data_IF_641738272285
#
_entry.id   IF_641738272285
#
_cell.length_a   1.000
_cell.length_b   1.000
_cell.length_c   1.000
_cell.angle_alpha   90.00
_cell.angle_beta   90.00
_cell.angle_gamma   90.00
#
_symmetry.space_group_name_H-M   'P 1'
#
loop_
_entity.id
_entity.type
_entity.pdbx_description
1 polymer ?
#
# COMPACT_ATOMS: atom_id res chain seq x y z
N UNK A 1 27.56 -7.52 -4.58
CA UNK A 1 27.97 -8.79 -4.09
C UNK A 1 26.83 -8.85 -2.81
N UNK A 2 25.71 -9.46 -2.36
CA UNK A 2 24.90 -9.95 -1.38
C UNK A 2 25.15 -10.47 -0.65
N UNK A 3 25.98 -10.97 0.27
CA UNK A 3 26.38 -11.39 1.31
C UNK A 3 25.29 -12.22 2.21
N UNK A 4 25.05 -13.42 1.56
CA UNK A 4 24.42 -13.99 2.68
C UNK A 4 22.79 -13.54 3.80
N UNK A 5 22.09 -14.08 3.09
CA UNK A 5 21.07 -14.03 3.52
C UNK A 5 20.09 -13.40 4.07
N UNK A 6 20.23 -12.00 4.38
CA UNK A 6 19.62 -10.93 4.97
C UNK A 6 18.73 -10.13 3.73
N UNK A 7 17.37 -10.26 3.67
CA UNK A 7 16.36 -9.54 3.28
C UNK A 7 16.56 -8.07 3.81
N UNK A 8 16.63 -7.05 3.06
CA UNK A 8 16.39 -5.59 3.35
C UNK A 8 15.01 -5.53 3.67
N UNK A 9 15.20 -4.93 4.50
CA UNK A 9 13.33 -4.24 4.42
C UNK A 9 13.25 -2.95 3.87
N UNK A 10 12.21 -2.75 3.50
CA UNK A 10 11.58 -1.80 2.52
C UNK A 10 12.30 -0.40 2.96
N UNK A 11 12.06 0.18 4.38
CA UNK A 11 12.60 1.28 4.56
C UNK A 11 14.71 1.21 5.06
N UNK A 12 14.91 0.41 5.05
CA UNK A 12 16.41 -0.17 4.95
C UNK A 12 16.86 0.26 3.63
N UNK A 13 15.71 -0.41 2.44
CA UNK A 13 15.85 -0.32 1.00
C UNK A 13 16.05 1.33 0.62
N UNK A 14 14.95 1.89 1.16
CA UNK A 14 14.56 3.16 0.79
C UNK A 14 15.65 3.92 1.22
N UNK A 15 16.28 3.78 2.05
CA UNK A 15 17.40 4.30 2.86
C UNK A 15 18.60 4.26 2.27
N UNK A 16 19.34 3.47 1.92
CA UNK A 16 20.14 2.84 1.51
C UNK A 16 20.42 3.63 -0.28
N UNK A 17 19.20 3.35 -1.16
CA UNK A 17 19.14 4.04 -1.77
C UNK A 17 19.07 5.45 -1.86
N UNK A 18 18.46 5.87 -1.33
CA UNK A 18 19.06 7.33 -0.95
C UNK A 18 20.50 7.77 -0.71
N UNK A 19 20.72 7.12 0.07
CA UNK A 19 22.29 7.30 0.93
C UNK A 19 23.38 7.42 -1.07
N UNK A 20 22.95 7.26 -1.76
CA UNK A 20 23.70 7.06 -2.72
C UNK A 20 22.74 7.97 -4.07
N UNK A 21 21.66 8.38 -4.19
CA UNK A 21 21.42 9.08 -5.03
C UNK A 21 20.63 10.60 -4.44
N UNK A 22 20.85 10.85 -2.72
CA UNK A 22 20.40 11.65 -2.36
C UNK A 22 18.64 12.29 -2.98
N UNK A 23 18.48 13.29 -2.74
CA UNK A 23 17.00 13.42 -3.64
C UNK A 23 16.24 13.50 -4.49
N UNK A 24 17.34 12.87 -5.04
CA UNK A 24 17.21 12.68 -6.96
C UNK A 24 15.72 11.84 -7.23
N UNK A 25 14.94 11.98 -8.11
CA UNK A 25 13.30 11.15 -8.27
C UNK A 25 13.97 10.07 -8.60
N UNK A 26 13.47 8.92 -7.95
CA UNK A 26 13.81 7.86 -7.96
C UNK A 26 12.22 7.24 -8.24
N UNK A 27 12.27 5.61 -8.88
CA UNK A 27 11.03 4.93 -8.79
C UNK A 27 10.76 3.95 -7.40
N UNK A 28 10.10 4.17 -6.79
CA UNK A 28 9.21 3.15 -5.77
C UNK A 28 8.09 2.44 -6.43
N UNK A 29 9.00 1.26 -5.86
CA UNK A 29 6.87 0.18 -6.08
C UNK A 29 6.53 -0.47 -5.32
N UNK A 30 5.29 -0.12 -5.15
CA UNK A 30 4.45 -0.68 -3.87
C UNK A 30 3.33 -1.54 -4.47
N UNK A 31 3.01 -2.31 -3.61
CA UNK A 31 1.75 -3.11 -3.68
C UNK A 31 0.84 -3.19 -2.55
N UNK A 32 -0.15 -3.81 -2.94
CA UNK A 32 -1.51 -3.86 -2.09
C UNK A 32 -2.44 -4.56 -2.34
N UNK A 33 -3.83 -4.05 -1.90
CA UNK A 33 -4.98 -4.48 -2.36
C UNK A 33 -5.85 -3.61 -1.95
N UNK A 34 -7.33 -4.51 -2.34
CA UNK A 34 -9.00 -4.37 -1.51
C UNK A 34 -9.13 -5.41 -0.91
N UNK A 35 -9.59 -5.36 0.19
CA UNK A 35 -10.15 -6.38 0.90
C UNK A 35 -12.01 -5.95 1.36
N UNK A 36 -12.74 -6.50 0.61
CA UNK A 36 -13.95 -6.43 0.85
C UNK A 36 -15.01 -7.26 2.04
N UNK A 37 -15.37 -6.63 2.02
CA UNK A 37 -16.55 -7.34 3.26
C UNK A 37 -17.78 -7.92 2.52
N UNK A 38 -18.94 -8.70 3.37
CA UNK A 38 -19.97 -9.08 2.25
C UNK A 38 -20.79 -8.31 2.48
N UNK A 39 -20.87 -6.98 2.43
CA UNK A 39 -21.47 -6.02 1.46
C UNK A 39 -20.96 -5.04 0.65
N UNK A 40 -20.04 -5.69 0.12
CA UNK A 40 -19.07 -4.89 -1.05
C UNK A 40 -18.52 -3.81 -0.75
N UNK A 41 -18.14 -3.37 0.27
CA UNK A 41 -17.35 -2.53 1.26
C UNK A 41 -15.99 -2.56 1.04
N UNK A 42 -15.15 -1.66 0.86
CA UNK A 42 -13.78 -2.16 0.82
C UNK A 42 -13.18 -1.54 1.85
N UNK A 43 -11.86 -2.41 2.86
CA UNK A 43 -11.27 -1.99 3.97
C UNK A 43 -10.03 -0.86 3.75
N UNK A 44 -10.10 0.49 4.30
CA UNK A 44 -9.14 1.37 4.32
C UNK A 44 -8.62 1.76 5.50
N UNK A 45 -7.46 2.16 5.82
CA UNK A 45 -6.46 2.58 7.00
C UNK A 45 -6.14 3.98 6.58
N UNK A 46 -6.37 4.56 8.18
CA UNK A 46 -6.34 6.15 8.01
C UNK A 46 -4.62 6.00 8.86
N UNK A 47 -3.93 6.95 7.94
CA UNK A 47 -2.58 6.59 8.12
C UNK A 47 -2.36 7.86 9.10
N UNK A 48 -1.47 7.48 9.85
CA UNK A 48 -0.85 8.20 11.06
C UNK A 48 0.10 9.35 10.29
N UNK A 49 0.57 9.22 9.07
CA UNK A 49 1.73 10.25 8.67
C UNK A 49 0.86 11.18 8.35
N UNK A 50 -0.41 11.30 7.57
CA UNK A 50 -0.89 12.15 6.33
C UNK A 50 -2.87 12.37 7.58
N UNK A 51 -3.07 11.33 7.94
CA UNK A 51 -4.41 11.44 8.61
C UNK A 51 -5.23 10.96 7.49
N UNK A 52 -5.03 10.61 6.28
CA UNK A 52 -5.64 10.54 5.15
C UNK A 52 -5.77 8.67 5.34
N UNK A 53 -7.16 8.07 4.00
CA UNK A 53 -7.09 7.26 3.91
C UNK A 53 -6.36 6.48 2.87
N UNK A 54 -5.88 5.27 3.16
CA UNK A 54 -5.50 4.48 2.03
C UNK A 54 -5.54 3.11 2.18
N UNK A 55 -5.41 2.75 0.88
CA UNK A 55 -5.80 0.93 0.30
C UNK A 55 -4.31 0.43 1.45
N UNK A 56 -4.55 -0.79 1.90
CA UNK A 56 -3.30 -1.42 2.74
C UNK A 56 -2.97 -1.57 1.50
N UNK A 57 -1.51 -1.19 2.27
CA UNK A 57 -0.08 -1.79 0.96
C UNK A 57 1.35 -1.22 1.18
N UNK A 58 2.25 -1.43 0.90
CA UNK A 58 3.67 -0.80 1.19
C UNK A 58 4.38 -1.33 0.00
N UNK A 59 5.82 -0.35 0.07
CA UNK A 59 7.00 -0.89 -0.77
C UNK A 59 7.63 -2.07 -0.78
N UNK A 60 7.53 -2.43 -2.06
CA UNK A 60 8.10 -3.86 -1.97
C UNK A 60 9.37 -4.41 -1.50
N UNK A 61 9.73 -5.00 -0.86
CA UNK A 61 11.09 -5.24 -0.36
C UNK A 61 12.31 -6.26 -1.73
N UNK A 62 13.46 -5.58 -1.86
CA UNK A 62 14.16 -6.68 -2.53
C UNK A 62 14.05 -8.24 -2.52
N UNK A 63 14.21 -9.21 -3.59
CA UNK A 63 13.50 -10.07 -3.28
C UNK A 63 12.35 -10.59 -2.76
N UNK A 64 11.15 -9.72 -3.06
CA UNK A 64 9.96 -9.93 -2.61
C UNK A 64 9.05 -9.99 -4.16
N UNK A 65 7.89 -11.00 -4.19
CA UNK A 65 7.13 -10.69 -5.29
C UNK A 65 5.88 -9.79 -4.82
N UNK A 66 5.36 -8.88 -5.40
CA UNK A 66 4.31 -8.26 -5.45
C UNK A 66 3.60 -8.77 -4.44
N UNK A 67 2.99 -9.98 -4.98
CA UNK A 67 1.81 -10.63 -4.24
C UNK A 67 2.03 -10.84 -2.92
N UNK A 68 3.61 -11.20 -2.40
CA UNK A 68 4.31 -11.37 -1.24
C UNK A 68 3.79 -10.21 -0.29
N UNK A 69 4.18 -9.10 -0.96
CA UNK A 69 4.22 -7.68 -0.59
C UNK A 69 2.98 -7.44 0.37
N UNK A 70 1.96 -7.69 -0.76
CA UNK A 70 0.16 -7.49 -0.10
C UNK A 70 0.25 -8.24 0.79
N UNK A 71 0.41 -9.54 1.00
CA UNK A 71 -0.39 -10.20 1.94
C UNK A 71 0.63 -9.59 3.16
N UNK A 72 1.95 -9.85 2.87
CA UNK A 72 2.79 -8.94 4.43
C UNK A 72 2.44 -7.78 4.94
N UNK A 73 1.94 -6.78 3.91
CA UNK A 73 1.18 -5.66 4.58
C UNK A 73 0.23 -5.49 4.94
N UNK A 74 -0.91 -6.64 4.47
CA UNK A 74 -2.26 -6.55 4.98
C UNK A 74 -2.26 -7.53 6.39
N UNK A 75 -1.40 -8.06 6.60
CA UNK A 75 -0.94 -8.07 7.69
C UNK A 75 -0.35 -7.55 9.05
N UNK A 76 0.78 -6.60 8.38
CA UNK A 76 1.01 -5.72 8.99
C UNK A 76 0.01 -4.40 9.70
N UNK A 77 -0.43 -3.86 8.43
CA UNK A 77 -1.56 -2.64 8.30
C UNK A 77 -3.06 -2.88 9.15
N UNK A 78 -3.27 -4.25 9.03
CA UNK A 78 -4.74 -4.59 9.04
C UNK A 78 -4.94 -5.66 10.07
N UNK A 79 -4.02 -6.41 10.51
CA UNK A 79 -3.94 -7.66 11.17
C UNK A 79 -4.78 -9.51 10.64
N UNK A 80 -5.26 -8.82 9.39
CA UNK A 80 -5.79 -10.09 8.43
C UNK A 80 -4.40 -10.98 8.12
N UNK A 81 -5.48 -11.83 7.90
CA UNK A 81 -4.02 -13.02 6.98
C UNK A 81 -5.51 -12.89 5.93
N UNK A 82 -4.56 -12.86 4.27
CA UNK A 82 -5.41 -12.76 3.27
C UNK A 82 -4.38 -13.75 2.27
N UNK A 83 -5.49 -14.13 1.55
CA UNK A 83 -4.99 -14.88 0.04
C UNK A 83 -5.10 -13.65 -1.32
N UNK A 84 -4.13 -13.89 -2.23
CA UNK A 84 -3.99 -13.06 -3.03
C UNK A 84 -5.05 -14.05 -4.45
N UNK A 85 -5.77 -12.69 -5.09
CA UNK A 85 -6.75 -12.90 -6.14
C UNK A 85 -6.39 -12.33 -7.09
N UNK A 86 -7.48 -12.09 -8.23
CA UNK A 86 -6.85 -11.08 -9.63
C UNK A 86 -6.13 -9.92 -9.19
N UNK A 87 -5.52 -9.78 -10.53
CA UNK A 87 -4.78 -8.19 -10.34
C UNK A 87 -5.87 -7.20 -10.78
N UNK A 88 -6.05 -6.27 -9.99
CA UNK A 88 -6.99 -4.92 -10.49
C UNK A 88 -6.29 -4.34 -10.97
N UNK A 89 -5.23 -3.55 -10.67
CA UNK A 89 -4.54 -2.67 -12.25
C UNK A 89 -3.35 -2.26 -11.51
N UNK A 90 -2.80 -1.65 -12.20
CA UNK A 90 -1.17 -0.60 -11.65
C UNK A 90 -1.47 0.76 -12.41
N UNK A 91 -1.07 1.33 -11.03
CA UNK A 91 -1.15 2.70 -11.15
C UNK A 91 -0.38 3.94 -10.65
N UNK A 92 0.25 5.11 -11.38
CA UNK A 92 1.64 5.12 -11.14
C UNK A 92 1.06 7.01 -10.71
N UNK A 93 1.84 7.50 -9.25
CA UNK A 93 1.98 8.90 -9.15
C UNK A 93 3.17 9.52 -9.43
N UNK A 94 3.45 10.54 -10.93
CA UNK A 94 4.62 10.05 -11.29
C UNK A 94 5.50 11.39 -10.67
N UNK A 95 5.07 12.38 -10.06
CA UNK A 95 5.92 13.08 -9.33
C UNK A 95 5.40 13.62 -7.77
N UNK A 96 5.75 13.02 -6.85
CA UNK A 96 6.20 13.37 -5.55
C UNK A 96 7.09 13.91 -5.07
N UNK A 97 6.56 14.64 -4.01
CA UNK A 97 7.99 15.36 -3.29
C UNK A 97 7.54 15.47 -2.08
N UNK A 98 8.55 14.65 -1.18
CA UNK A 98 8.30 14.00 -0.13
C UNK A 98 8.85 15.55 0.97
N UNK A 99 8.12 16.20 2.39
CA UNK A 99 8.40 16.90 3.15
C UNK A 99 9.93 16.88 3.47
N UNK A 100 10.89 16.05 3.31
CA UNK A 100 12.47 16.37 3.48
C UNK A 100 12.70 16.58 2.06
N UNK A 101 12.58 16.75 1.07
CA UNK A 101 12.94 17.17 -0.50
C UNK A 101 12.67 15.84 -1.36
N UNK A 102 12.62 14.76 -0.72
CA UNK A 102 13.02 13.50 -1.62
C UNK A 102 12.04 13.33 -2.86
N UNK A 103 12.51 13.62 -4.10
CA UNK A 103 11.66 13.06 -4.93
C UNK A 103 11.68 11.60 -5.44
N UNK A 104 9.79 11.26 -5.83
CA UNK A 104 9.51 9.84 -6.38
C UNK A 104 8.72 9.82 -7.33
N UNK A 105 8.52 8.98 -8.15
CA UNK A 105 7.56 8.49 -8.83
C UNK A 105 7.22 6.84 -8.09
N UNK A 106 5.61 6.70 -7.91
CA UNK A 106 5.25 5.75 -7.28
C UNK A 106 4.57 4.75 -8.81
N UNK A 107 5.12 3.13 -8.67
CA UNK A 107 4.48 2.35 -8.90
C UNK A 107 3.84 1.52 -7.96
N UNK A 108 1.76 1.79 -8.50
CA UNK A 108 1.51 0.64 -7.19
C UNK A 108 0.71 -0.32 -8.16
N UNK A 109 1.11 -1.79 -7.53
CA UNK A 109 0.16 -3.03 -8.27
C UNK A 109 -0.73 -3.21 -7.05
N UNK A 110 -1.82 -3.30 -7.31
CA UNK A 110 -3.27 -3.83 -6.44
C UNK A 110 -4.09 -4.56 -7.31
N UNK A 111 -4.08 -5.40 -5.99
CA UNK A 111 -4.83 -6.97 -6.13
C UNK A 111 -6.13 -7.12 -5.50
N UNK A 112 -7.26 -7.86 -5.60
CA UNK A 112 -8.64 -8.21 -5.08
C UNK A 112 -7.64 -9.30 -4.03
N UNK A 113 -8.11 -8.48 -2.45
CA UNK A 113 -7.40 -9.59 -1.38
C UNK A 113 -8.92 -10.16 -0.69
N UNK A 114 -8.28 -11.50 -0.60
CA UNK A 114 -9.31 -12.51 0.25
C UNK A 114 -9.68 -12.95 1.31
N UNK A 115 -10.06 -12.44 2.66
CA UNK A 115 -9.55 -13.00 3.86
C UNK A 115 -9.98 -14.13 4.33
N UNK A 116 -8.64 -14.44 4.75
CA UNK A 116 -8.68 -16.43 5.12
C UNK A 116 -8.29 -16.55 6.58
N UNK A 117 -8.10 -15.50 7.48
CA UNK A 117 -7.86 -15.57 8.94
C UNK A 117 -7.51 -13.95 9.81
N UNK A 118 -6.81 -14.04 10.89
CA UNK A 118 -6.92 -12.96 11.60
C UNK A 118 -7.94 -12.27 12.06
N UNK A 119 -7.48 -11.05 12.75
CA UNK A 119 -8.56 -9.96 13.37
C UNK A 119 -8.24 -8.92 13.23
N UNK A 120 -8.86 -7.64 12.55
CA UNK A 120 -8.52 -6.19 12.77
C UNK A 120 -7.65 -5.91 14.33
N UNK A 121 -6.48 -5.05 13.83
CA UNK A 121 -5.98 -4.54 14.59
C UNK A 121 -5.00 -3.80 13.76
N UNK A 122 -4.97 -2.43 15.03
CA UNK A 122 -3.98 -1.32 14.39
C UNK A 122 -3.31 -1.13 15.27
N UNK A 123 -1.82 -0.64 15.01
CA UNK A 123 -0.87 -0.37 15.87
C UNK A 123 -0.68 1.19 16.64
N UNK A 124 -1.79 1.73 16.09
CA UNK A 124 -2.32 3.13 16.31
C UNK A 124 -0.84 4.14 16.36
N UNK A 125 -0.11 3.89 15.40
CA UNK A 125 1.14 4.64 15.04
C UNK A 125 0.76 4.88 13.30
N UNK A 126 1.62 3.75 12.70
CA UNK A 126 1.72 3.66 11.53
C UNK A 126 0.12 3.84 10.88
N UNK A 127 -1.08 3.07 11.17
CA UNK A 127 -2.01 2.92 11.31
C UNK A 127 -3.01 3.45 12.22
N UNK A 128 -3.87 4.61 12.16
CA UNK A 128 -4.63 5.13 12.95
C UNK A 128 -6.57 4.51 13.71
N UNK A 129 -6.87 4.59 12.32
CA UNK A 129 -7.89 3.67 12.32
C UNK A 129 -7.76 2.55 10.94
N UNK A 130 -9.37 1.55 11.33
CA UNK A 130 -9.43 0.76 10.11
C UNK A 130 -10.67 0.46 10.35
N UNK A 131 -11.61 0.66 8.52
CA UNK A 131 -12.62 0.91 8.16
C UNK A 131 -12.90 0.38 6.75
N UNK A 132 -14.48 -0.34 7.08
CA UNK A 132 -15.23 -0.14 5.14
C UNK A 132 -15.74 0.82 5.11
N UNK A 133 -15.70 1.03 3.65
CA UNK A 133 -16.25 2.31 2.98
C UNK A 133 -17.28 1.53 2.16
N UNK A 134 -18.57 1.94 2.06
CA UNK A 134 -19.19 1.83 0.81
C UNK A 134 -18.65 3.10 -0.67
N UNK A 135 -19.24 3.08 -1.49
CA UNK A 135 -19.03 3.74 -2.26
C UNK A 135 -19.61 5.29 -2.12
N UNK A 136 -20.75 5.06 -1.11
CA UNK A 136 -21.32 6.42 -1.15
C UNK A 136 -20.33 7.32 0.21
N UNK A 137 -19.98 6.62 0.71
CA UNK A 137 -19.25 7.12 1.92
C UNK A 137 -17.38 7.83 1.52
N UNK A 138 -17.14 7.94 0.03
CA UNK A 138 -15.76 7.88 0.00
C UNK A 138 -14.96 8.98 0.72
N UNK A 139 -13.97 8.63 1.39
CA UNK A 139 -13.32 9.79 2.35
C UNK A 139 -12.10 10.19 1.40
N UNK A 140 -11.31 11.18 2.11
CA UNK A 140 -10.27 11.58 1.61
C UNK A 140 -9.06 10.91 1.57
N UNK A 141 -8.76 10.41 0.26
CA UNK A 141 -7.70 9.61 -0.12
C UNK A 141 -6.71 10.07 0.05
N UNK A 142 -5.20 9.13 -0.21
CA UNK A 142 -3.80 9.52 -0.06
C UNK A 142 -3.30 10.35 -0.98
N UNK A 143 -3.64 9.33 -1.99
CA UNK A 143 -2.75 9.66 -3.49
C UNK A 143 -3.61 9.88 -4.48
N UNK A 144 -3.30 9.93 -5.37
CA UNK A 144 -3.59 9.76 -7.09
C UNK A 144 -4.01 8.78 -7.23
N UNK A 145 -2.83 7.71 -6.80
CA UNK A 145 -3.41 6.04 -7.27
C UNK A 145 -4.45 5.80 -6.63
N UNK A 146 -4.30 5.97 -5.11
CA UNK A 146 -5.80 5.63 -4.34
C UNK A 146 -6.73 6.36 -5.14
N UNK A 147 -7.14 7.30 -5.20
CA UNK A 147 -7.99 7.86 -5.94
C UNK A 147 -8.03 6.97 -7.84
N UNK A 148 -7.26 7.08 -7.96
CA UNK A 148 -7.30 5.57 -9.38
C UNK A 148 -8.07 4.56 -9.17
N UNK A 149 -7.39 3.63 -7.78
CA UNK A 149 -7.64 2.21 -7.53
C UNK A 149 -9.41 2.62 -7.23
N UNK A 150 -9.49 3.60 -6.44
CA UNK A 150 -11.51 3.66 -5.66
C UNK A 150 -12.24 3.77 -7.38
N UNK A 151 -12.11 4.34 -7.81
CA UNK A 151 -12.69 4.54 -8.88
C UNK A 151 -12.78 3.48 -10.24
N UNK A 152 -12.07 2.64 -10.27
CA UNK A 152 -11.46 1.35 -10.85
C UNK A 152 -12.36 0.24 -10.49
N UNK A 153 -12.82 0.24 -9.07
CA UNK A 153 -13.13 -0.87 -7.95
C UNK A 153 -14.81 -0.49 -8.25
N UNK A 154 -15.21 0.98 -7.74
CA UNK A 154 -16.61 1.51 -7.89
C UNK A 154 -17.00 2.31 -9.03
N UNK A 155 -16.52 2.75 -10.10
CA UNK A 155 -16.98 3.57 -10.90
C UNK A 155 -16.67 2.93 -12.50
N UNK A 156 -16.49 1.35 -12.39
CA UNK A 156 -16.79 0.64 -13.63
C UNK A 156 -18.10 0.58 -14.24
N UNK A 157 -18.40 1.08 -15.40
CA UNK A 157 -19.82 0.63 -16.19
C UNK A 157 -19.76 -0.51 -16.47
#
# INVERSE_FOLDING_TARGET
>A
MLHGGQYMSAKDYIRWIRSKVGHEKIILTFAGGCIFNDQGEVLLQRRGDSHKWGFPGGAIEPGEAPEMTAVREAKEETGLDVSVGKLIGVYTDPDIIYPNGDQAQSIVIAYELQVIGGKLFCDQDETLELKYFSKEEKPQLFTGSHEALWNNIFCRP
#
